data_IF_989158987505
#
_entry.id   IF_989158987505
#
_cell.length_a   1.000
_cell.length_b   1.000
_cell.length_c   1.000
_cell.angle_alpha   90.00
_cell.angle_beta   90.00
_cell.angle_gamma   90.00
#
_symmetry.space_group_name_H-M   'P 1'
#
loop_
_entity.id
_entity.type
_entity.pdbx_description
1 polymer ?
#
# COMPACT_ATOMS: atom_id res chain seq x y z
N UNK A 1 -27.97 14.02 -3.49
CA UNK A 1 -26.84 14.35 -3.09
C UNK A 1 -26.81 13.74 -1.55
N UNK A 2 -27.48 13.51 -1.35
CA UNK A 2 -27.85 12.96 0.31
C UNK A 2 -28.36 11.54 0.75
N UNK A 3 -27.93 11.17 0.48
CA UNK A 3 -28.28 9.34 0.41
C UNK A 3 -27.41 8.80 1.19
N UNK A 4 -27.51 8.39 2.63
CA UNK A 4 -26.67 7.62 2.77
C UNK A 4 -25.55 7.16 2.28
N UNK A 5 -26.00 6.15 1.39
CA UNK A 5 -24.93 5.42 0.61
C UNK A 5 -23.57 5.93 0.05
N UNK A 6 -23.91 7.19 -0.12
CA UNK A 6 -23.10 8.14 -1.12
C UNK A 6 -22.35 9.22 -0.01
N UNK A 7 -22.14 9.03 1.32
CA UNK A 7 -22.04 9.64 2.05
C UNK A 7 -20.53 9.05 2.88
N UNK A 8 -20.09 7.80 2.50
CA UNK A 8 -19.10 7.13 2.29
C UNK A 8 -17.51 7.96 1.14
N UNK A 9 -18.60 8.51 0.06
CA UNK A 9 -17.51 9.05 -0.64
C UNK A 9 -17.33 10.66 -0.74
N UNK A 10 -18.07 11.24 0.07
CA UNK A 10 -17.86 12.55 0.20
C UNK A 10 -17.41 13.22 1.26
N UNK A 11 -18.02 12.81 2.55
CA UNK A 11 -17.51 13.58 3.69
C UNK A 11 -16.68 13.17 4.89
N UNK A 12 -16.40 11.61 4.58
CA UNK A 12 -15.30 10.70 5.44
C UNK A 12 -13.65 11.17 5.13
N UNK A 13 -12.98 11.39 5.80
CA UNK A 13 -11.55 11.16 5.77
C UNK A 13 -11.20 9.78 5.93
N UNK A 14 -9.88 9.56 5.09
CA UNK A 14 -9.60 8.11 5.28
C UNK A 14 -9.16 7.53 6.17
N UNK A 15 -8.78 7.94 7.36
CA UNK A 15 -8.95 7.32 8.61
C UNK A 15 -10.26 7.37 9.31
N UNK A 16 -11.20 7.68 9.07
CA UNK A 16 -12.80 7.65 9.80
C UNK A 16 -13.15 6.02 8.59
N UNK A 17 -12.98 5.97 7.72
CA UNK A 17 -12.75 5.28 6.91
C UNK A 17 -12.16 3.68 7.52
N UNK A 18 -10.87 4.22 7.99
CA UNK A 18 -10.56 3.03 8.81
C UNK A 18 -11.18 2.57 9.65
N UNK A 19 -11.88 3.50 10.32
CA UNK A 19 -12.87 2.73 11.46
C UNK A 19 -14.33 2.59 11.48
N UNK A 20 -14.49 2.97 10.30
CA UNK A 20 -16.18 2.43 9.38
C UNK A 20 -15.93 0.79 9.93
N UNK A 21 -17.78 0.63 11.09
CA UNK A 21 -17.83 -0.29 11.16
C UNK A 21 -17.09 -0.57 12.44
N UNK A 22 -16.00 -0.42 13.15
CA UNK A 22 -15.57 -1.10 14.67
C UNK A 22 -16.72 -1.93 15.45
N UNK A 23 -16.58 -3.05 15.60
CA UNK A 23 -15.16 -3.75 16.03
C UNK A 23 -14.59 -4.35 14.34
N UNK A 24 -15.52 -4.30 13.52
CA UNK A 24 -15.07 -5.02 12.14
C UNK A 24 -13.96 -3.85 11.92
N UNK A 25 -13.41 -4.49 10.32
CA UNK A 25 -12.26 -4.54 9.69
C UNK A 25 -12.37 -2.87 9.24
N UNK A 26 -13.03 -1.96 8.82
CA UNK A 26 -13.37 -0.80 8.31
C UNK A 26 -13.56 -1.30 6.80
N UNK A 27 -13.09 0.11 5.87
CA UNK A 27 -13.47 0.42 4.50
C UNK A 27 -12.19 1.39 3.66
N UNK A 28 -11.80 1.14 2.69
CA UNK A 28 -11.05 2.13 1.98
C UNK A 28 -12.25 2.18 0.78
N UNK A 29 -11.55 3.42 -0.15
CA UNK A 29 -12.14 3.22 -1.61
C UNK A 29 -10.84 3.02 -2.64
N UNK A 30 -11.21 2.02 -3.37
CA UNK A 30 -10.50 2.21 -5.21
C UNK A 30 -11.04 3.31 -5.57
N UNK A 31 -9.75 3.90 -6.46
CA UNK A 31 -10.45 4.85 -7.87
C UNK A 31 -9.76 4.54 -8.74
N UNK A 32 -10.46 4.27 -9.56
CA UNK A 32 -9.85 3.81 -11.04
C UNK A 32 -10.27 2.56 -11.56
N UNK A 33 -10.76 2.27 -12.56
CA UNK A 33 -11.10 0.76 -12.75
C UNK A 33 -9.68 -0.24 -12.98
N UNK A 34 -8.47 0.20 -13.15
CA UNK A 34 -7.61 -0.56 -12.99
C UNK A 34 -7.09 -1.06 -11.57
N UNK A 35 -7.20 -0.33 -10.00
CA UNK A 35 -7.12 -0.58 -9.39
C UNK A 35 -8.45 -1.06 -8.81
N UNK A 36 -9.27 -1.09 -8.82
CA UNK A 36 -10.64 -1.94 -8.45
C UNK A 36 -10.51 -3.21 -9.16
N UNK A 37 -10.57 -3.09 -10.40
CA UNK A 37 -9.95 -4.67 -10.94
C UNK A 37 -8.59 -5.70 -9.91
N UNK A 38 -8.18 -5.14 -9.90
CA UNK A 38 -6.76 -5.40 -9.05
C UNK A 38 -7.17 -5.94 -7.35
N UNK A 39 -7.77 -4.61 -6.93
CA UNK A 39 -8.32 -5.03 -5.70
C UNK A 39 -9.58 -6.42 -5.90
N UNK A 40 -10.57 -6.01 -6.34
CA UNK A 40 -11.60 -7.55 -6.72
C UNK A 40 -10.80 -8.90 -7.07
N UNK A 41 -9.64 -9.00 -7.89
CA UNK A 41 -8.97 -10.12 -7.85
C UNK A 41 -8.00 -10.40 -7.03
N UNK A 42 -7.82 -9.62 -5.90
CA UNK A 42 -6.73 -9.56 -4.68
C UNK A 42 -8.21 -10.50 -3.95
N UNK A 43 -9.66 -10.45 -3.60
CA UNK A 43 -10.30 -11.22 -3.02
C UNK A 43 -10.86 -9.72 -2.37
N UNK A 44 -10.98 -8.56 -2.30
CA UNK A 44 -11.71 -7.62 -1.11
C UNK A 44 -13.20 -7.62 -1.94
N UNK A 45 -13.83 -6.92 -0.97
CA UNK A 45 -15.30 -7.05 -1.06
C UNK A 45 -15.80 -6.28 -1.61
N UNK A 46 -16.70 -5.45 -2.16
CA UNK A 46 -17.03 -4.36 -2.98
C UNK A 46 -18.30 -4.48 -1.76
N UNK A 47 -18.54 -3.19 -1.84
CA UNK A 47 -19.65 -2.98 -1.23
C UNK A 47 -20.99 -1.84 -1.70
N UNK A 48 -20.01 -0.76 -2.68
CA UNK A 48 -20.94 0.06 -3.26
C UNK A 48 -19.82 0.25 -4.58
N UNK A 49 -20.54 0.94 -6.12
CA UNK A 49 -20.08 1.38 -6.69
C UNK A 49 -20.65 2.69 -7.37
N UNK A 50 -19.79 3.44 -7.37
CA UNK A 50 -20.30 5.37 -8.12
C UNK A 50 -19.52 5.77 -9.17
N UNK A 51 -20.13 5.60 -10.59
CA UNK A 51 -19.05 5.62 -11.91
C UNK A 51 -19.98 6.85 -12.51
N UNK A 52 -19.08 6.90 -13.25
CA UNK A 52 -19.59 7.87 -14.50
C UNK A 52 -19.96 7.24 -15.65
N UNK A 53 -21.21 7.83 -16.32
CA UNK A 53 -21.78 7.09 -17.56
C UNK A 53 -20.94 6.70 -18.66
N UNK A 54 -20.20 7.40 -18.78
CA UNK A 54 -19.19 6.61 -19.87
C UNK A 54 -18.38 6.02 -19.40
N UNK A 55 -17.91 5.69 -18.33
CA UNK A 55 -17.37 4.00 -17.80
C UNK A 55 -18.16 3.11 -17.67
N UNK A 56 -19.43 3.21 -17.02
CA UNK A 56 -20.83 2.05 -17.44
C UNK A 56 -20.56 1.78 -18.62
N UNK A 57 -20.20 2.55 -19.75
CA UNK A 57 -20.64 1.99 -21.20
C UNK A 57 -19.25 1.68 -21.52
N UNK A 58 -18.35 1.35 -20.84
CA UNK A 58 -16.82 1.43 -21.48
C UNK A 58 -16.68 -0.43 -20.98
N UNK A 59 -15.79 -1.07 -21.91
CA UNK A 59 -15.79 -2.39 -21.82
C UNK A 59 -15.10 -2.97 -20.21
N UNK A 60 -13.98 -2.05 -19.61
CA UNK A 60 -13.81 -2.08 -18.79
C UNK A 60 -14.53 -2.09 -17.35
N UNK A 61 -16.14 -1.03 -17.60
CA UNK A 61 -16.77 -0.98 -16.41
C UNK A 61 -18.22 -2.16 -16.67
N UNK A 62 -17.96 -2.67 -17.82
CA UNK A 62 -18.60 -4.21 -17.85
C UNK A 62 -18.02 -4.98 -17.38
N UNK A 63 -16.41 -5.49 -17.15
CA UNK A 63 -15.82 -5.77 -16.77
C UNK A 63 -15.94 -6.07 -15.18
N UNK A 64 -15.74 -4.81 -14.84
CA UNK A 64 -15.68 -4.60 -13.09
C UNK A 64 -17.50 -4.60 -12.44
N UNK A 65 -18.06 -4.63 -13.30
CA UNK A 65 -20.07 -4.89 -12.89
C UNK A 65 -20.52 -6.62 -12.64
N UNK A 66 -19.53 -7.04 -13.95
CA UNK A 66 -19.68 -8.58 -13.80
C UNK A 66 -18.75 -9.42 -13.17
N UNK A 67 -17.27 -8.85 -12.60
CA UNK A 67 -16.88 -9.24 -11.47
C UNK A 67 -17.69 -9.40 -10.22
N UNK A 68 -17.78 -8.26 -10.04
CA UNK A 68 -18.82 -7.38 -8.69
C UNK A 68 -20.25 -8.71 -8.87
N UNK A 69 -20.83 -9.21 -9.41
CA UNK A 69 -21.85 -9.99 -9.55
C UNK A 69 -21.04 -10.96 -9.13
N UNK A 70 -20.18 -11.74 -9.62
CA UNK A 70 -19.76 -12.70 -9.40
C UNK A 70 -19.09 -13.24 -7.95
N UNK A 71 -18.54 -11.60 -6.99
CA UNK A 71 -18.01 -12.10 -5.68
C UNK A 71 -18.82 -11.41 -4.93
N UNK A 72 -20.10 -10.38 -5.14
CA UNK A 72 -20.74 -9.95 -3.69
C UNK A 72 -22.04 -10.08 -4.17
N UNK A 73 -22.38 -10.81 -5.76
CA UNK A 73 -24.00 -10.33 -6.14
C UNK A 73 -24.06 -8.99 -6.45
N UNK A 74 -25.65 -8.40 -5.98
CA UNK A 74 -25.92 -7.53 -6.33
C UNK A 74 -25.92 -6.31 -5.12
N UNK A 75 -24.82 -4.66 -5.36
CA UNK A 75 -24.33 -4.11 -4.96
C UNK A 75 -25.09 -2.48 -5.82
N UNK A 76 -25.65 -1.50 -4.48
CA UNK A 76 -25.76 -0.45 -5.08
C UNK A 76 -24.54 0.28 -6.01
N UNK A 77 -25.46 0.55 -7.22
CA UNK A 77 -24.35 1.14 -8.30
C UNK A 77 -25.06 2.09 -8.86
N UNK A 78 -24.51 3.60 -8.43
CA UNK A 78 -24.70 4.78 -8.87
C UNK A 78 -24.20 5.54 -9.96
N UNK A 79 -24.44 5.74 -10.42
CA UNK A 79 -24.16 6.51 -12.26
C UNK A 79 -24.19 7.99 -11.88
N UNK A 80 -23.49 8.80 -11.94
CA UNK A 80 -23.25 10.41 -12.66
C UNK A 80 -22.62 11.17 -13.18
N UNK A 81 -22.59 12.61 -13.88
CA UNK A 81 -21.62 13.65 -14.49
C UNK A 81 -20.69 13.61 -13.52
N UNK A 82 -19.73 13.58 -14.39
CA UNK A 82 -18.02 13.62 -14.09
C UNK A 82 -18.18 15.15 -12.71
N UNK A 83 -18.50 16.00 -13.13
CA UNK A 83 -19.18 16.84 -12.13
C UNK A 83 -19.50 16.74 -11.16
N UNK A 84 -20.78 16.10 -10.84
CA UNK A 84 -21.25 15.09 -9.62
C UNK A 84 -20.95 14.74 -9.06
N UNK A 85 -19.81 13.59 -9.24
CA UNK A 85 -18.71 12.78 -9.01
C UNK A 85 -17.34 13.66 -8.55
N UNK A 86 -17.15 14.82 -9.11
CA UNK A 86 -16.13 15.53 -8.55
C UNK A 86 -16.17 16.65 -7.36
N UNK A 87 -17.73 16.48 -7.04
CA UNK A 87 -18.46 17.33 -6.36
C UNK A 87 -18.68 16.55 -4.78
N UNK A 88 -19.02 15.09 -4.85
CA UNK A 88 -18.86 13.93 -3.92
C UNK A 88 -17.87 13.84 -3.52
N UNK A 89 -16.84 13.43 -4.41
CA UNK A 89 -15.40 13.35 -3.93
C UNK A 89 -14.56 14.18 -3.40
N UNK A 90 -15.02 15.56 -3.96
CA UNK A 90 -14.17 16.72 -2.96
C UNK A 90 -12.96 17.19 -3.92
N UNK A 91 -12.81 16.56 -4.98
CA UNK A 91 -11.39 16.80 -6.15
C UNK A 91 -12.36 16.09 -7.70
N UNK A 92 -11.37 16.52 -8.26
CA UNK A 92 -11.57 16.62 -10.13
C UNK A 92 -11.03 14.80 -10.24
N UNK A 93 -12.51 14.17 -10.89
CA UNK A 93 -11.80 12.38 -10.59
C UNK A 93 -11.01 12.52 -12.21
N UNK A 94 -9.87 11.94 -12.10
CA UNK A 94 -9.24 11.48 -13.43
C UNK A 94 -9.87 10.45 -13.88
N UNK A 95 -10.25 9.71 -13.54
CA UNK A 95 -11.12 8.61 -14.33
C UNK A 95 -12.60 8.12 -13.41
N UNK A 96 -13.56 8.78 -13.74
CA UNK A 96 -14.80 8.94 -12.73
C UNK A 96 -15.68 7.14 -12.30
N UNK A 97 -14.80 6.46 -11.42
CA UNK A 97 -14.69 5.11 -10.97
C UNK A 97 -14.57 5.52 -9.47
N UNK A 98 -15.18 5.28 -8.82
CA UNK A 98 -15.23 5.07 -7.04
C UNK A 98 -15.57 3.65 -6.79
N UNK A 99 -14.73 2.68 -6.20
CA UNK A 99 -15.52 1.90 -5.16
C UNK A 99 -15.52 1.50 -3.51
N UNK A 100 -16.36 1.79 -2.86
CA UNK A 100 -16.21 1.04 -1.61
C UNK A 100 -16.11 -0.58 -1.22
N UNK A 101 -14.78 -0.24 -0.24
CA UNK A 101 -14.57 -2.03 -0.29
C UNK A 101 -14.46 -2.22 1.24
N UNK A 102 -14.12 -3.23 1.67
CA UNK A 102 -14.49 -3.82 2.90
C UNK A 102 -12.93 -4.23 2.75
N UNK A 103 -12.64 -3.80 4.29
CA UNK A 103 -10.94 -3.99 4.31
C UNK A 103 -10.77 -5.29 4.96
N UNK A 104 -9.77 -6.22 5.01
CA UNK A 104 -9.55 -7.23 5.22
C UNK A 104 -8.45 -7.54 6.84
N UNK A 105 -8.02 -8.56 7.27
CA UNK A 105 -7.58 -8.72 8.66
C UNK A 105 -6.12 -8.77 7.68
N UNK A 106 -5.30 -8.02 8.39
CA UNK A 106 -3.53 -8.27 7.74
C UNK A 106 -3.31 -9.54 8.28
N UNK A 107 -2.27 -10.25 7.66
CA UNK A 107 -1.62 -11.49 7.75
C UNK A 107 -0.35 -10.99 9.00
N UNK A 108 -0.13 -12.19 9.68
CA UNK A 108 1.06 -11.93 10.93
C UNK A 108 1.99 -11.60 9.86
N UNK A 109 3.39 -10.80 10.45
CA UNK A 109 4.87 -10.60 10.42
C UNK A 109 5.13 -12.37 9.97
N UNK A 110 5.32 -13.41 10.53
CA UNK A 110 5.69 -14.90 10.50
C UNK A 110 5.09 -15.04 9.59
N UNK A 111 4.06 -15.29 9.15
CA UNK A 111 3.46 -15.88 7.75
C UNK A 111 3.65 -14.97 6.82
N UNK A 112 3.86 -13.72 6.64
CA UNK A 112 4.55 -13.09 5.19
C UNK A 112 6.06 -13.62 5.22
N UNK A 113 6.73 -13.56 5.94
CA UNK A 113 8.27 -13.70 5.78
C UNK A 113 9.03 -15.00 5.74
N UNK A 114 8.41 -16.32 6.03
CA UNK A 114 8.33 -17.82 6.24
C UNK A 114 8.77 -18.22 5.40
N UNK A 115 7.97 -18.14 4.00
CA UNK A 115 9.15 -18.20 2.68
C UNK A 115 9.46 -16.93 1.49
N UNK A 116 9.56 -16.06 2.09
CA UNK A 116 9.61 -14.80 1.10
C UNK A 116 11.31 -14.56 1.26
N UNK A 117 11.92 -14.29 0.45
CA UNK A 117 13.32 -14.30 0.19
C UNK A 117 13.72 -12.65 0.17
N UNK A 118 13.25 -11.79 -0.28
CA UNK A 118 13.59 -9.67 -0.80
C UNK A 118 12.12 -9.42 -0.05
N UNK A 119 12.20 -9.08 1.27
CA UNK A 119 10.88 -7.92 1.60
C UNK A 119 11.91 -6.91 2.19
N UNK A 120 10.85 -5.68 1.80
CA UNK A 120 11.13 -4.04 1.85
C UNK A 120 10.08 -4.05 3.57
N UNK A 121 10.55 -3.09 4.06
CA UNK A 121 10.81 -2.79 5.26
C UNK A 121 10.60 -0.83 5.70
N UNK A 122 9.29 -0.44 5.77
CA UNK A 122 8.68 1.30 5.69
C UNK A 122 8.90 1.41 7.18
N UNK A 123 10.12 2.39 7.55
CA UNK A 123 9.95 3.08 8.60
C UNK A 123 9.53 4.57 8.51
N UNK A 124 8.03 5.04 9.18
CA UNK A 124 7.71 6.36 9.19
C UNK A 124 7.59 6.72 7.99
N UNK A 125 7.05 6.12 7.06
CA UNK A 125 7.13 6.36 5.44
C UNK A 125 5.83 7.12 5.50
N UNK A 126 5.33 8.48 5.85
CA UNK A 126 3.85 8.94 6.24
C UNK A 126 3.21 9.95 5.02
N UNK A 127 4.26 9.69 3.42
CA UNK A 127 3.38 10.22 2.51
C UNK A 127 2.97 9.39 1.80
N UNK A 128 1.70 9.26 1.89
CA UNK A 128 0.82 7.84 0.96
C UNK A 128 1.11 7.80 -0.69
N UNK A 129 1.75 8.70 -1.30
CA UNK A 129 2.58 8.92 -2.43
C UNK A 129 3.88 7.82 -3.01
N UNK A 130 4.77 8.39 -1.46
CA UNK A 130 6.02 7.41 -1.25
C UNK A 130 5.63 5.91 -1.52
N UNK A 131 4.81 5.81 -0.21
CA UNK A 131 4.20 4.16 0.21
C UNK A 131 3.59 3.78 -1.07
N UNK A 132 2.87 4.19 -2.41
CA UNK A 132 2.41 4.09 -3.46
C UNK A 132 3.56 3.83 -4.37
N UNK A 133 4.27 4.79 -4.34
CA UNK A 133 5.16 4.62 -5.22
C UNK A 133 6.56 3.43 -4.80
N UNK A 134 6.68 2.48 -3.56
CA UNK A 134 7.74 1.90 -3.10
C UNK A 134 6.96 0.42 -3.63
N UNK A 135 5.22 0.22 -3.36
CA UNK A 135 4.84 -0.92 -3.52
C UNK A 135 4.74 -1.01 -5.21
N UNK A 136 4.66 0.29 -5.75
CA UNK A 136 4.80 -0.28 -7.62
C UNK A 136 6.16 -0.70 -7.69
N UNK A 137 7.51 -0.34 -7.20
CA UNK A 137 8.79 -0.51 -7.26
C UNK A 137 9.23 -2.00 -6.94
N UNK A 138 8.20 -2.17 -5.64
CA UNK A 138 7.94 -3.38 -5.06
C UNK A 138 7.86 -4.77 -6.04
N UNK A 139 6.50 -4.51 -6.31
CA UNK A 139 5.75 -5.35 -7.30
C UNK A 139 6.79 -5.45 -8.47
N UNK A 140 7.55 -4.18 -8.90
CA UNK A 140 8.08 -4.44 -10.62
C UNK A 140 9.46 -5.06 -10.65
N UNK A 141 9.80 -4.96 -9.17
CA UNK A 141 11.35 -5.92 -8.47
C UNK A 141 10.88 -7.23 -8.05
N UNK A 142 10.30 -7.85 -7.83
CA UNK A 142 10.05 -8.78 -7.34
C UNK A 142 10.28 -9.06 -6.18
N UNK A 143 9.55 -7.89 -5.09
CA UNK A 143 9.88 -8.00 -3.68
C UNK A 143 8.39 -9.09 -3.15
N UNK A 144 8.76 -10.26 -2.47
CA UNK A 144 8.12 -10.90 -2.20
C UNK A 144 7.20 -10.39 -0.82
N UNK A 145 6.98 -9.33 0.30
CA UNK A 145 6.53 -9.08 1.15
C UNK A 145 6.43 -7.30 1.64
N UNK A 146 6.15 -6.32 2.23
CA UNK A 146 6.23 -5.11 2.76
C UNK A 146 5.82 -5.20 3.99
N UNK A 147 6.35 -4.61 4.88
CA UNK A 147 5.94 -4.64 6.59
C UNK A 147 6.29 -2.66 6.66
N UNK A 148 5.31 -2.20 7.27
CA UNK A 148 5.18 -0.73 7.43
C UNK A 148 5.04 -0.65 9.00
N UNK A 149 5.97 0.26 9.74
CA UNK A 149 6.08 0.42 11.10
C UNK A 149 4.76 1.10 10.82
N UNK A 150 4.22 1.63 12.30
CA UNK A 150 2.84 2.04 12.49
C UNK A 150 2.40 3.59 12.11
N UNK A 151 3.88 4.76 12.16
CA UNK A 151 3.89 5.81 12.06
C UNK A 151 3.80 6.08 10.43
N UNK A 152 3.91 5.03 9.28
CA UNK A 152 3.48 4.94 7.99
C UNK A 152 1.98 5.10 7.47
N UNK A 153 2.00 6.10 6.39
CA UNK A 153 0.90 5.98 5.71
C UNK A 153 0.17 4.72 5.28
N UNK A 154 -1.52 3.90 5.25
CA UNK A 154 -1.55 2.95 4.69
C UNK A 154 -1.83 2.88 3.55
N UNK A 155 -1.57 2.09 3.00
CA UNK A 155 -1.06 1.25 1.65
C UNK A 155 -2.46 1.39 0.89
N UNK A 156 -3.61 1.28 1.62
CA UNK A 156 -4.75 0.96 1.19
C UNK A 156 -6.02 3.00 1.10
N UNK A 157 -4.92 3.53 1.72
CA UNK A 157 -5.62 4.88 1.22
C UNK A 157 -5.41 5.30 -0.29
N UNK A 158 -6.78 6.05 -0.78
CA UNK A 158 -6.75 6.44 -2.38
C UNK A 158 -5.24 6.93 -2.79
N UNK A 159 -4.52 7.66 -2.49
CA UNK A 159 -3.37 7.77 -3.39
C UNK A 159 -2.58 7.28 -3.24
N UNK A 160 -2.26 6.44 -1.78
CA UNK A 160 -1.81 5.46 -2.14
C UNK A 160 -1.45 4.01 -3.42
N UNK A 161 -3.23 3.72 -3.04
CA UNK A 161 -3.60 3.08 -3.93
C UNK A 161 -3.28 3.26 -5.86
N UNK A 162 -4.10 4.06 -6.20
CA UNK A 162 -3.94 4.68 -7.03
C UNK A 162 -2.27 5.36 -7.67
N UNK A 163 -1.70 5.86 -6.86
CA UNK A 163 -0.07 5.82 -7.42
C UNK A 163 0.66 4.63 -7.69
N UNK A 164 0.57 3.43 -6.68
CA UNK A 164 0.83 2.45 -7.00
C UNK A 164 0.37 1.55 -8.29
N UNK A 165 -1.23 2.14 -9.08
CA UNK A 165 -1.58 1.42 -9.75
C UNK A 165 -2.44 0.06 -9.48
N UNK A 166 -2.56 0.06 -8.19
CA UNK A 166 -3.30 -1.12 -7.35
C UNK A 166 -2.34 -2.27 -7.18
N UNK A 167 -0.58 -1.88 -6.97
CA UNK A 167 0.30 -3.02 -6.62
C UNK A 167 0.27 -3.39 -5.24
N UNK A 168 -0.28 -2.37 -4.29
CA UNK A 168 -1.03 -2.38 -2.91
C UNK A 168 -1.76 -3.93 -2.87
N UNK A 169 -2.51 -4.34 -3.50
CA UNK A 169 -3.13 -5.87 -3.25
C UNK A 169 -2.45 -6.82 -4.26
N UNK A 170 -1.27 -6.48 -4.60
CA UNK A 170 -0.71 -7.68 -5.22
C UNK A 170 0.60 -8.39 -4.58
N UNK A 171 0.87 -7.18 -3.74
CA UNK A 171 2.39 -7.46 -3.13
C UNK A 171 1.69 -7.62 -1.26
N UNK A 172 2.13 -8.59 -0.62
CA UNK A 172 1.79 -9.10 0.85
C UNK A 172 2.22 -8.55 1.12
N UNK A 173 1.76 -7.72 2.40
CA UNK A 173 1.69 -6.58 3.26
C UNK A 173 0.76 -6.82 4.97
N UNK A 174 2.08 -6.47 5.95
CA UNK A 174 1.66 -5.67 6.83
C UNK A 174 1.80 -4.62 7.76
N UNK A 175 1.58 -4.32 8.62
CA UNK A 175 1.98 -3.22 9.62
C UNK A 175 1.98 -3.54 11.40
N UNK A 176 3.42 -3.39 11.62
CA UNK A 176 4.20 -3.94 12.80
C UNK A 176 3.83 -3.05 13.64
N UNK A 177 3.38 -3.72 15.34
CA UNK A 177 3.00 -2.89 16.24
C UNK A 177 4.59 -1.73 16.49
N UNK A 178 3.93 -0.55 17.04
CA UNK A 178 5.51 0.35 16.95
C UNK A 178 5.96 0.05 18.16
N UNK A 179 5.18 -0.63 19.37
CA UNK A 179 6.40 -0.87 20.91
C UNK A 179 7.29 -2.05 19.91
N UNK A 180 7.27 -2.98 19.22
CA UNK A 180 8.15 -3.97 18.25
C UNK A 180 9.10 -3.53 17.73
N UNK A 181 9.03 -2.24 16.67
CA UNK A 181 10.16 -1.54 16.21
C UNK A 181 11.33 -0.47 17.32
N UNK A 182 12.49 -0.86 16.77
CA UNK A 182 12.74 -1.63 15.77
C UNK A 182 13.45 -3.07 16.42
N UNK A 183 13.99 -3.01 17.12
CA UNK A 183 14.43 -4.29 18.38
C UNK A 183 13.87 -5.69 17.99
N UNK A 184 13.17 -5.63 18.59
CA UNK A 184 11.81 -6.75 18.88
C UNK A 184 11.84 -7.43 17.18
N UNK A 185 11.09 -6.82 16.09
CA UNK A 185 11.27 -6.95 15.03
C UNK A 185 12.54 -7.31 14.39
N UNK A 186 13.43 -6.58 14.65
CA UNK A 186 14.76 -6.85 13.82
C UNK A 186 15.25 -8.25 14.43
N UNK A 187 15.34 -9.04 15.93
CA UNK A 187 15.47 -9.91 16.28
C UNK A 187 14.76 -11.04 15.72
N UNK A 188 13.34 -10.94 15.30
CA UNK A 188 12.92 -11.47 15.05
C UNK A 188 13.18 -12.10 13.19
N UNK A 189 13.70 -11.02 12.56
CA UNK A 189 13.92 -11.17 10.95
C UNK A 189 15.26 -11.50 11.08
N UNK A 190 16.23 -11.71 11.85
CA UNK A 190 17.50 -12.44 12.21
C UNK A 190 16.97 -13.97 12.48
N UNK A 191 16.18 -13.99 13.57
CA UNK A 191 15.72 -15.38 13.43
C UNK A 191 15.31 -16.40 12.16
N UNK A 192 14.43 -15.88 11.34
CA UNK A 192 13.86 -16.35 10.26
C UNK A 192 15.25 -16.22 9.41
N UNK A 193 16.62 -15.64 9.87
CA UNK A 193 17.46 -15.82 8.38
C UNK A 193 17.59 -14.83 7.72
N UNK A 194 16.64 -13.76 7.48
CA UNK A 194 17.28 -12.24 7.30
C UNK A 194 17.90 -11.71 7.92
N UNK A 195 19.31 -10.86 6.29
CA UNK A 195 20.08 -9.71 6.27
C UNK A 195 19.08 -8.60 6.22
N UNK A 196 19.56 -8.03 7.34
CA UNK A 196 18.87 -6.33 7.19
C UNK A 196 20.35 -5.66 6.78
N UNK A 197 19.21 -4.66 5.57
CA UNK A 197 20.07 -3.36 5.27
C UNK A 197 19.45 -2.37 5.30
N UNK A 198 19.83 -1.14 6.23
CA UNK A 198 19.63 -0.31 6.29
C UNK A 198 20.11 1.18 4.92
N UNK A 199 18.84 1.47 4.12
CA UNK A 199 19.01 2.37 3.30
C UNK A 199 19.34 3.63 3.57
N UNK A 200 20.77 3.99 3.51
CA UNK A 200 21.38 5.24 4.14
C UNK A 200 22.32 5.94 3.56
N UNK A 201 22.44 6.85 3.72
CA UNK A 201 23.71 8.27 3.60
C UNK A 201 24.92 7.86 4.38
N UNK A 202 25.66 6.69 4.57
CA UNK A 202 26.65 6.75 5.20
C UNK A 202 27.86 6.64 4.78
N UNK A 203 29.28 7.32 5.06
CA UNK A 203 30.38 7.17 4.29
C UNK A 203 31.09 5.67 4.13
N UNK A 204 31.23 4.72 4.95
CA UNK A 204 31.03 3.52 5.17
C UNK A 204 29.69 2.45 4.68
N UNK A 205 29.05 3.08 3.92
CA UNK A 205 27.90 2.30 3.28
C UNK A 205 28.11 1.43 1.82
N UNK A 206 27.52 0.18 1.71
CA UNK A 206 27.64 -0.56 0.80
C UNK A 206 27.36 -0.07 -0.65
N UNK A 207 27.32 -0.74 -1.87
CA UNK A 207 26.68 -0.22 -2.58
C UNK A 207 25.93 -1.15 -2.95
N UNK A 208 25.01 -0.91 -3.92
CA UNK A 208 23.51 -2.03 -4.27
C UNK A 208 24.20 -3.27 -5.09
N UNK A 209 25.20 -3.17 -5.68
CA UNK A 209 26.06 -4.02 -6.44
C UNK A 209 26.95 -4.59 -5.60
N UNK A 210 27.55 -4.56 -4.48
CA UNK A 210 28.22 -4.87 -3.56
C UNK A 210 28.55 -6.46 -3.66
N UNK A 211 29.54 -7.34 -3.56
CA UNK A 211 29.49 -8.75 -3.65
C UNK A 211 29.10 -9.27 -2.77
N UNK A 212 29.22 -9.01 -1.46
CA UNK A 212 28.31 -9.31 0.03
C UNK A 212 27.01 -9.66 -0.20
N UNK A 213 26.04 -9.00 -0.63
CA UNK A 213 24.64 -8.98 -1.24
C UNK A 213 24.60 -9.98 -2.19
N UNK A 214 25.08 -9.68 -3.15
CA UNK A 214 24.92 -11.57 -4.09
C UNK A 214 24.53 -12.75 -3.35
N UNK A 215 25.25 -12.88 -2.31
CA UNK A 215 24.78 -14.16 -1.86
C UNK A 215 24.25 -14.12 -0.69
N UNK A 216 23.36 -13.21 -0.37
CA UNK A 216 22.58 -13.02 0.63
C UNK A 216 21.31 -13.93 0.12
N UNK A 217 20.82 -14.70 0.92
CA UNK A 217 19.91 -15.83 0.55
C UNK A 217 18.49 -15.10 1.11
N UNK A 218 18.32 -14.53 2.25
CA UNK A 218 16.75 -13.66 2.64
C UNK A 218 17.41 -12.29 2.68
N UNK A 219 16.85 -11.33 2.36
CA UNK A 219 17.18 -9.75 2.41
C UNK A 219 16.17 -8.96 2.74
N UNK A 220 16.28 -7.89 3.88
CA UNK A 220 15.06 -7.09 4.58
C UNK A 220 15.71 -5.52 3.97
N UNK A 221 14.91 -4.98 3.23
CA UNK A 221 15.82 -4.01 3.15
C UNK A 221 14.56 -2.77 3.50
N UNK A 222 15.44 -1.91 4.16
CA UNK A 222 15.00 -0.76 5.07
C UNK A 222 14.95 0.72 4.84
N UNK A 223 13.75 1.13 4.41
CA UNK A 223 13.44 2.57 3.62
C UNK A 223 12.56 3.10 4.98
N UNK A 224 13.39 4.43 4.82
CA UNK A 224 13.19 5.41 5.70
C UNK A 224 12.47 6.59 4.92
N UNK A 225 12.21 7.45 6.07
CA UNK A 225 10.81 9.05 5.32
C UNK A 225 11.70 9.87 4.51
N UNK A 226 11.56 10.52 3.68
CA UNK A 226 11.62 11.62 3.04
C UNK A 226 12.57 12.50 4.02
N UNK A 227 13.65 13.25 3.87
CA UNK A 227 14.25 13.98 4.43
C UNK A 227 14.85 13.75 5.73
N UNK A 228 14.25 13.02 6.74
CA UNK A 228 14.94 12.26 7.96
C UNK A 228 15.70 11.11 7.63
N UNK A 229 15.29 10.44 7.14
CA UNK A 229 15.84 9.33 6.70
C UNK A 229 15.23 7.63 7.53
N UNK A 230 16.60 7.24 7.84
CA UNK A 230 15.73 6.67 9.10
C UNK A 230 16.32 6.52 10.43
N UNK A 231 15.64 6.23 11.39
CA UNK A 231 16.17 6.47 12.42
C UNK A 231 17.47 5.87 13.04
N UNK A 232 18.18 6.69 14.00
CA UNK A 232 19.73 5.99 14.19
C UNK A 232 19.83 4.96 14.72
N UNK A 233 19.08 4.43 15.40
CA UNK A 233 18.48 3.29 16.15
C UNK A 233 18.03 2.01 15.34
N UNK A 234 17.51 2.40 14.36
CA UNK A 234 17.18 1.45 13.15
C UNK A 234 18.41 1.19 12.61
N UNK A 235 19.59 2.11 11.90
CA UNK A 235 20.66 1.84 11.39
C UNK A 235 21.25 1.09 12.29
N UNK A 236 21.31 1.46 13.10
CA UNK A 236 22.69 0.75 14.34
C UNK A 236 22.39 -0.85 14.44
N UNK A 237 21.10 -1.38 14.33
CA UNK A 237 20.61 -2.47 14.38
C UNK A 237 20.78 -3.45 12.90
N UNK A 238 21.11 -2.44 11.98
CA UNK A 238 20.76 -3.12 10.59
C UNK A 238 22.36 -3.86 11.13
N UNK A 239 22.58 -4.96 9.86
CA UNK A 239 23.52 -5.98 9.47
C UNK A 239 24.38 -4.72 8.73
N UNK A 240 24.11 -4.30 7.65
CA UNK A 240 25.20 -3.47 6.87
C UNK A 240 24.36 -1.96 6.61
N UNK A 241 24.09 -0.90 6.14
CA UNK A 241 24.21 -0.07 5.39
C UNK A 241 24.26 -0.24 3.89
N UNK A 242 23.13 0.22 3.15
CA UNK A 242 23.50 0.38 1.12
C UNK A 242 23.26 2.11 1.08
N UNK A 243 24.00 2.48 0.88
CA UNK A 243 23.57 4.07 -0.14
C UNK A 243 23.99 3.51 -1.88
N UNK A 244 22.95 4.03 -2.50
CA UNK A 244 23.03 4.52 -4.00
C UNK A 244 23.73 5.83 -4.55
N UNK A 245 24.77 5.44 -4.85
CA UNK A 245 25.66 6.62 -5.40
C UNK A 245 25.00 7.79 -6.41
N UNK A 246 24.51 8.66 -6.04
CA UNK A 246 23.82 10.21 -5.97
C UNK A 246 25.03 10.96 -7.15
N UNK A 247 24.69 11.46 -8.58
CA UNK A 247 25.00 12.54 -9.22
C UNK A 247 25.29 13.82 -9.03
N UNK A 248 25.52 14.64 -8.81
CA UNK A 248 25.55 16.36 -8.59
C UNK A 248 25.28 16.81 -6.95
N UNK A 249 25.02 15.68 -5.95
CA UNK A 249 24.96 15.89 -4.72
C UNK A 249 23.77 15.91 -4.47
N UNK A 250 22.97 15.27 -5.17
CA UNK A 250 21.94 14.80 -4.62
C UNK A 250 21.37 13.83 -3.54
N UNK A 251 20.76 13.88 -2.56
CA UNK A 251 20.40 12.86 -1.72
C UNK A 251 19.39 12.40 -2.11
#
# INVERSE_FOLDING_TARGET
>A
LHTPELEIYNERREVQLLHYYEPERGLFIAESPNVILRALAAGYEPLSLLMEQREADSEKGREILGRIAEVSGEIPVDVASNEVLSEISGFKLARGMLCAMRRRALPKMEDLCGNARRIAVLENVVNPTNVGAIFRSAAALGIDAVLLTGGCSDPLYRRAARVSMGTVFQVPWTILETKDWPEHTMEQLRKMGYHTVAMALKEDSLRPDDEKLHNVEKLAIILGTEGEGLAADTIADCDDTVCIPMAHGVD
#
